data_IF_790014677740
#
_entry.id   IF_790014677740
#
_cell.length_a   1.000
_cell.length_b   1.000
_cell.length_c   1.000
_cell.angle_alpha   90.00
_cell.angle_beta   90.00
_cell.angle_gamma   90.00
#
_symmetry.space_group_name_H-M   'P 1'
#
loop_
_entity.id
_entity.type
_entity.pdbx_description
1 polymer ?
#
# COMPACT_ATOMS: atom_id res chain seq x y z
N UNK A 1 6.04 17.22 28.76
CA UNK A 1 6.30 16.85 27.89
C UNK A 1 5.07 16.11 27.49
N UNK A 2 4.77 16.15 26.36
CA UNK A 2 3.24 15.29 25.77
C UNK A 2 4.19 13.66 25.37
N UNK A 3 3.99 12.96 26.41
CA UNK A 3 3.68 11.21 25.56
C UNK A 3 3.05 11.28 24.18
N UNK A 4 3.75 11.15 23.24
CA UNK A 4 3.11 10.52 22.22
C UNK A 4 2.16 9.89 22.39
N UNK A 5 1.08 9.34 22.88
CA UNK A 5 0.25 8.20 23.20
C UNK A 5 0.40 7.11 22.00
N UNK A 6 1.53 6.14 21.75
CA UNK A 6 0.82 5.32 20.21
C UNK A 6 -0.18 4.95 20.73
N UNK A 7 -0.85 5.44 19.05
CA UNK A 7 -2.23 5.01 19.08
C UNK A 7 -2.19 3.98 18.19
N UNK A 8 -3.05 2.65 19.17
CA UNK A 8 -3.23 1.46 17.96
C UNK A 8 -3.73 1.59 16.43
N UNK A 9 -3.00 1.64 15.24
CA UNK A 9 -3.81 1.65 13.84
C UNK A 9 -4.11 0.38 13.47
N UNK A 10 -5.13 0.55 12.92
CA UNK A 10 -6.47 -0.69 11.99
C UNK A 10 -5.50 -0.96 11.01
N UNK A 11 -5.08 -1.37 10.24
CA UNK A 11 -4.61 -1.28 8.62
C UNK A 11 -5.85 -2.56 8.06
N UNK A 12 -6.57 -2.23 7.26
CA UNK A 12 -7.40 -3.16 6.50
C UNK A 12 -6.58 -2.99 5.15
N UNK A 13 -6.61 -4.41 4.93
CA UNK A 13 -6.32 -4.91 3.39
C UNK A 13 -7.12 -5.40 2.47
N UNK A 14 -7.42 -4.79 1.63
CA UNK A 14 -8.39 -5.28 0.61
C UNK A 14 -7.65 -5.56 -0.90
N UNK A 15 -7.93 -6.87 -1.37
CA UNK A 15 -7.63 -7.69 -3.03
C UNK A 15 -8.83 -7.47 -3.88
N UNK A 16 -8.21 -6.32 -5.26
CA UNK A 16 -9.17 -6.07 -6.15
C UNK A 16 -8.19 -6.87 -7.23
N UNK A 17 -9.32 -6.54 -8.19
CA UNK A 17 -8.74 -6.44 -9.49
C UNK A 17 -9.22 -5.64 -10.52
N UNK A 18 -7.83 -5.44 -11.43
CA UNK A 18 -8.25 -3.87 -11.69
C UNK A 18 -7.41 -3.89 -13.32
N UNK A 19 -8.52 -3.98 -14.30
CA UNK A 19 -8.09 -3.82 -15.79
C UNK A 19 -6.71 -2.58 -15.92
N UNK A 20 -5.90 -2.39 -16.30
CA UNK A 20 -4.95 -2.06 -16.93
C UNK A 20 -4.62 -2.16 -18.21
N UNK A 21 -4.97 -1.35 -19.32
CA UNK A 21 -4.64 -1.79 -20.66
C UNK A 21 -5.72 -3.33 -21.29
N UNK A 22 -6.19 -3.64 -20.43
CA UNK A 22 -6.97 -5.19 -21.01
C UNK A 22 -6.03 -6.27 -20.30
N UNK A 23 -5.44 -5.86 -19.31
CA UNK A 23 -4.58 -6.88 -18.30
C UNK A 23 -5.33 -6.63 -16.93
N UNK A 24 -5.62 -7.78 -16.64
CA UNK A 24 -6.26 -7.81 -15.01
C UNK A 24 -4.63 -8.32 -14.07
N UNK A 25 -4.76 -6.84 -13.11
CA UNK A 25 -3.69 -7.35 -12.37
C UNK A 25 -4.51 -7.55 -10.78
N UNK A 26 -3.61 -8.33 -10.15
CA UNK A 26 -3.89 -8.31 -8.39
C UNK A 26 -3.59 -7.11 -7.97
N UNK A 27 -4.38 -6.18 -7.61
CA UNK A 27 -3.77 -4.84 -6.53
C UNK A 27 -4.46 -5.21 -5.38
N UNK A 28 -3.50 -5.18 -4.19
CA UNK A 28 -3.87 -4.77 -2.79
C UNK A 28 -3.77 -3.58 -2.28
N UNK A 29 -4.71 -3.69 -1.78
CA UNK A 29 -4.96 -1.58 -1.72
C UNK A 29 -5.16 -2.02 0.48
N UNK A 30 -4.36 -0.71 0.74
CA UNK A 30 -4.11 -0.65 2.40
C UNK A 30 -5.16 0.27 2.33
N UNK A 31 -5.85 0.46 3.77
CA UNK A 31 -6.65 1.54 3.91
C UNK A 31 -6.12 1.65 5.60
N UNK A 32 -6.58 2.59 6.09
CA UNK A 32 -7.04 3.13 7.65
C UNK A 32 -7.88 3.98 8.09
N UNK A 33 -8.81 3.36 8.56
CA UNK A 33 -10.09 3.84 8.65
C UNK A 33 -10.94 3.58 6.79
N UNK A 34 -11.34 4.80 6.39
CA UNK A 34 -12.04 5.20 5.28
C UNK A 34 -10.95 5.50 4.20
N UNK A 35 -9.71 5.63 4.57
CA UNK A 35 -8.56 6.60 3.94
C UNK A 35 -7.96 5.87 3.00
N UNK A 36 -7.79 5.20 1.77
CA UNK A 36 -6.74 4.31 1.09
C UNK A 36 -5.53 5.35 1.40
N UNK A 37 -4.40 4.33 2.05
CA UNK A 37 -3.39 5.34 2.26
C UNK A 37 -1.98 5.08 1.38
N UNK A 38 -2.58 3.53 0.20
CA UNK A 38 -1.67 3.14 -0.95
C UNK A 38 -2.28 1.75 -1.69
N UNK A 39 -1.51 1.71 -2.88
CA UNK A 39 -2.06 0.47 -3.48
C UNK A 39 -0.60 0.00 -3.81
N UNK A 40 -0.62 -1.32 -4.08
CA UNK A 40 0.12 -2.23 -4.47
C UNK A 40 -0.12 -3.20 -5.75
N UNK A 41 0.85 -2.54 -6.79
CA UNK A 41 0.19 -4.10 -8.27
C UNK A 41 1.23 -5.05 -7.97
N UNK A 42 0.27 -6.18 -7.85
CA UNK A 42 1.46 -7.59 -8.48
C UNK A 42 1.56 -7.83 -10.15
N UNK A 43 3.01 -6.98 -10.79
CA UNK A 43 3.48 -6.88 -11.29
C UNK A 43 3.75 -7.85 -12.31
N UNK A 44 4.87 -8.97 -11.37
CA UNK A 44 5.15 -9.81 -11.95
C UNK A 44 5.41 -11.00 -10.65
N UNK A 45 6.44 -12.05 -11.21
CA UNK A 45 6.74 -12.77 -10.36
C UNK A 45 7.90 -12.08 -9.28
N UNK A 46 7.50 -12.06 -7.63
CA UNK A 46 8.52 -11.00 -6.63
C UNK A 46 8.47 -9.82 -7.36
N UNK A 47 7.68 -8.91 -8.20
CA UNK A 47 7.63 -7.87 -8.41
C UNK A 47 6.64 -7.09 -8.01
N UNK A 48 6.65 -6.14 -7.01
CA UNK A 48 5.71 -5.36 -6.56
C UNK A 48 5.43 -3.87 -6.53
N UNK A 49 4.92 -3.36 -7.13
CA UNK A 49 4.62 -2.12 -7.18
C UNK A 49 3.60 -1.08 -6.53
N UNK A 50 4.23 -0.11 -6.26
CA UNK A 50 3.56 0.37 -4.89
C UNK A 50 2.61 1.88 -5.30
N UNK A 51 1.95 2.22 -5.65
CA UNK A 51 1.21 3.58 -5.73
C UNK A 51 0.64 4.22 -4.98
N UNK A 52 0.87 5.45 -4.85
CA UNK A 52 -0.06 6.76 -3.93
C UNK A 52 -0.80 7.16 -4.83
N UNK A 53 -2.15 6.87 -5.04
CA UNK A 53 -2.84 7.22 -5.96
C UNK A 53 -2.13 7.01 -7.15
N UNK A 54 -2.27 8.05 -8.62
CA UNK A 54 -1.30 7.41 -9.32
C UNK A 54 -0.07 7.80 -9.84
N UNK A 55 0.51 8.35 -8.57
CA UNK A 55 2.14 8.52 -8.51
C UNK A 55 2.53 6.77 -8.58
N UNK A 56 3.84 6.69 -8.60
CA UNK A 56 4.65 5.45 -8.72
C UNK A 56 5.24 5.67 -7.28
N UNK A 57 5.65 4.78 -7.01
CA UNK A 57 6.94 5.21 -5.58
C UNK A 57 7.77 4.32 -5.82
N UNK A 58 7.64 3.24 -6.24
CA UNK A 58 8.88 2.15 -6.29
C UNK A 58 7.92 1.47 -6.43
N UNK A 59 9.45 -0.11 -6.30
CA UNK A 59 9.01 -1.42 -6.54
C UNK A 59 9.61 -2.34 -5.48
N UNK A 60 9.26 -3.40 -4.56
CA UNK A 60 9.40 -4.55 -3.90
C UNK A 60 9.38 -5.41 -4.28
N UNK A 61 10.16 -6.62 -3.59
CA UNK A 61 10.46 -7.95 -4.02
C UNK A 61 9.25 -9.01 -3.30
N UNK A 62 8.88 -8.44 -2.10
CA UNK A 62 7.46 -9.61 -1.45
C UNK A 62 6.64 -8.04 -1.47
N UNK A 63 5.41 -8.91 -1.19
CA UNK A 63 3.99 -8.29 -0.99
C UNK A 63 4.67 -7.42 0.74
N UNK A 64 4.70 -8.51 1.35
CA UNK A 64 4.95 -7.80 2.92
C UNK A 64 5.69 -6.36 2.75
N UNK A 65 7.44 -6.99 1.95
CA UNK A 65 8.15 -5.12 1.95
C UNK A 65 7.06 -4.06 1.41
N UNK A 66 6.65 -4.34 0.22
CA UNK A 66 5.24 -3.11 -0.07
C UNK A 66 4.45 -2.85 0.70
N UNK A 67 3.82 -3.90 1.50
CA UNK A 67 3.31 -3.41 2.64
C UNK A 67 3.86 -2.39 3.72
N UNK A 68 4.69 -2.52 4.41
CA UNK A 68 5.44 -2.85 5.32
C UNK A 68 5.79 -1.21 4.42
N UNK A 69 7.01 -0.76 3.37
CA UNK A 69 6.70 0.46 2.70
C UNK A 69 5.58 1.33 2.81
N UNK A 70 4.21 0.93 2.05
CA UNK A 70 3.38 1.78 2.63
C UNK A 70 3.02 2.59 3.85
N UNK A 71 2.74 1.44 4.99
CA UNK A 71 2.68 1.93 6.19
C UNK A 71 3.83 3.00 6.83
N UNK A 72 4.93 2.79 6.58
CA UNK A 72 5.78 3.30 6.75
C UNK A 72 6.16 4.76 6.02
N UNK A 73 5.41 4.86 5.19
CA UNK A 73 5.64 6.01 4.59
C UNK A 73 4.46 6.98 4.90
N UNK A 74 3.01 6.37 5.35
CA UNK A 74 1.85 6.82 5.88
C UNK A 74 2.52 7.39 6.85
N UNK A 75 3.50 6.89 7.93
CA UNK A 75 3.37 7.12 9.38
C UNK A 75 4.16 8.81 9.37
N UNK A 76 4.94 8.29 8.24
CA UNK A 76 6.14 9.69 8.01
C UNK A 76 5.41 11.09 7.58
N UNK A 77 4.44 10.83 7.17
CA UNK A 77 4.01 11.87 5.70
C UNK A 77 2.53 12.20 6.72
N UNK A 78 1.46 12.02 7.50
CA UNK A 78 0.71 12.12 8.11
C UNK A 78 1.25 12.43 9.99
#
# INVERSE_FOLDING_TARGET
MMSKKNKDIEVRIEEVKKDIKGKNYEVTQLFIGKKMIGEILAYGPKEYEIFFGEEDFGKEKSLENAIETVIRHWNLHE
#
